data_IF_535373018329
#
_entry.id   IF_535373018329
#
_cell.length_a   1.000
_cell.length_b   1.000
_cell.length_c   1.000
_cell.angle_alpha   90.00
_cell.angle_beta   90.00
_cell.angle_gamma   90.00
#
_symmetry.space_group_name_H-M   'P 1'
#
loop_
_entity.id
_entity.type
_entity.pdbx_description
1 polymer ?
#
# COMPACT_ATOMS: atom_id res chain seq x y z
N UNK A 1 15.73 28.63 24.03
CA UNK A 1 15.17 27.30 23.72
C UNK A 1 13.50 26.88 24.58
N UNK A 2 13.72 26.89 25.66
CA UNK A 2 12.58 26.24 27.20
C UNK A 2 11.94 27.05 26.89
N UNK A 3 12.24 28.57 27.48
CA UNK A 3 10.93 29.29 27.78
C UNK A 3 10.29 29.85 26.30
N UNK A 4 10.49 29.45 24.91
CA UNK A 4 9.82 29.89 23.71
C UNK A 4 9.27 28.70 23.70
N UNK A 5 9.00 27.61 24.34
CA UNK A 5 8.28 26.25 24.20
C UNK A 5 7.09 26.25 25.30
N UNK A 6 7.70 26.82 25.88
CA UNK A 6 6.17 26.93 27.54
C UNK A 6 5.36 27.69 27.07
N UNK A 7 5.77 29.07 26.48
CA UNK A 7 4.86 29.89 25.71
C UNK A 7 4.22 29.60 24.95
N UNK A 8 4.64 29.03 23.88
CA UNK A 8 3.77 27.89 22.96
C UNK A 8 2.57 27.05 23.58
N UNK A 9 3.24 26.22 24.28
CA UNK A 9 2.38 25.36 25.03
C UNK A 9 1.19 25.88 25.84
N UNK A 10 1.55 27.30 26.85
CA UNK A 10 0.45 27.74 27.58
C UNK A 10 -0.46 28.38 26.43
N UNK A 11 0.02 28.77 25.74
CA UNK A 11 -1.00 29.57 24.50
C UNK A 11 -1.75 28.77 24.00
N UNK A 12 -1.27 27.21 23.47
CA UNK A 12 -2.45 25.91 23.31
C UNK A 12 -3.24 25.72 23.90
N UNK A 13 -2.84 25.30 25.12
CA UNK A 13 -3.60 25.17 26.63
C UNK A 13 -5.09 26.37 26.63
N UNK A 14 -4.43 27.20 26.75
CA UNK A 14 -5.14 28.52 27.13
C UNK A 14 -6.48 28.70 25.70
N UNK A 15 -5.72 28.43 24.57
CA UNK A 15 -6.68 28.38 23.44
C UNK A 15 -7.95 27.48 23.32
N UNK A 16 -7.34 25.96 23.72
CA UNK A 16 -7.88 24.91 23.90
C UNK A 16 -8.87 25.27 24.84
N UNK A 17 -8.77 25.58 26.22
CA UNK A 17 -9.73 26.33 27.30
C UNK A 17 -10.71 27.10 26.88
N UNK A 18 -10.35 28.25 25.79
CA UNK A 18 -11.32 29.25 25.95
C UNK A 18 -12.39 28.59 24.52
N UNK A 19 -11.42 27.64 23.65
CA UNK A 19 -13.01 26.64 22.67
C UNK A 19 -13.53 25.78 23.32
N UNK A 20 -13.26 25.33 24.50
CA UNK A 20 -14.01 24.37 25.56
C UNK A 20 -15.09 25.09 25.98
N UNK A 21 -14.79 26.26 26.72
CA UNK A 21 -15.77 26.86 27.68
C UNK A 21 -16.78 27.88 26.48
N UNK A 22 -16.65 27.62 25.20
CA UNK A 22 -17.26 28.76 24.18
C UNK A 22 -18.30 27.97 23.54
N UNK A 23 -18.12 25.94 23.98
CA UNK A 23 -18.93 25.12 23.54
C UNK A 23 -18.56 24.86 22.14
N UNK A 24 -17.73 25.10 21.44
CA UNK A 24 -16.70 24.91 20.41
C UNK A 24 -16.81 23.26 20.20
N UNK A 25 -16.40 22.87 20.76
CA UNK A 25 -16.69 21.45 20.97
C UNK A 25 -17.61 20.62 21.21
N UNK A 26 -18.46 20.59 21.78
CA UNK A 26 -19.87 20.38 22.13
C UNK A 26 -21.01 20.47 20.89
N UNK A 27 -20.56 21.79 20.17
CA UNK A 27 -21.13 21.83 18.86
C UNK A 27 -20.54 21.34 17.53
N UNK A 28 -19.61 21.41 17.79
CA UNK A 28 -18.75 20.17 16.47
C UNK A 28 -18.98 18.34 16.91
N UNK A 29 -18.86 18.26 18.06
CA UNK A 29 -19.27 16.77 18.60
C UNK A 29 -21.04 16.29 18.21
N UNK A 30 -22.00 17.19 18.46
CA UNK A 30 -23.63 17.67 18.71
C UNK A 30 -23.49 17.49 17.11
N UNK A 31 -22.93 18.25 16.62
CA UNK A 31 -23.50 18.31 14.58
C UNK A 31 -22.72 17.33 14.06
N UNK A 32 -21.70 16.43 14.54
CA UNK A 32 -21.17 15.85 13.98
C UNK A 32 -21.81 14.33 14.08
N UNK A 33 -22.40 13.64 14.86
CA UNK A 33 -23.06 13.12 15.46
C UNK A 33 -24.49 12.99 14.82
N UNK A 34 -24.96 14.05 14.63
CA UNK A 34 -26.51 14.25 14.06
C UNK A 34 -25.97 14.06 12.89
N UNK A 35 -24.65 14.99 11.95
CA UNK A 35 -24.79 14.84 10.74
C UNK A 35 -24.18 13.12 10.21
N UNK A 36 -23.40 12.41 10.93
CA UNK A 36 -23.19 11.45 10.88
C UNK A 36 -24.69 10.19 10.41
N UNK A 37 -25.90 10.46 11.55
CA UNK A 37 -26.53 9.41 11.57
C UNK A 37 -27.12 9.62 10.09
N UNK A 38 -27.60 11.33 9.93
CA UNK A 38 -28.06 11.54 8.90
C UNK A 38 -27.88 10.76 7.86
N UNK A 39 -26.43 11.08 7.25
CA UNK A 39 -25.86 11.15 6.17
C UNK A 39 -25.36 9.71 6.27
N UNK A 40 -25.69 8.63 7.29
CA UNK A 40 -25.38 7.31 7.14
C UNK A 40 -26.87 6.60 6.97
N UNK A 41 -28.29 7.18 7.39
CA UNK A 41 -28.99 6.67 7.13
C UNK A 41 -29.73 6.66 5.56
N UNK A 42 -29.39 8.20 5.08
CA UNK A 42 -29.76 8.51 4.13
C UNK A 42 -29.11 7.90 2.83
N UNK A 43 -27.60 7.82 3.07
CA UNK A 43 -27.19 6.82 2.16
C UNK A 43 -27.28 5.83 2.22
N UNK A 44 -27.40 4.83 3.27
CA UNK A 44 -28.17 3.49 3.08
C UNK A 44 -30.11 3.34 2.24
N UNK A 45 -30.59 4.47 2.57
CA UNK A 45 -31.73 4.66 2.01
C UNK A 45 -31.30 4.82 0.23
N UNK A 46 -30.28 5.76 -0.37
CA UNK A 46 -30.09 6.12 -1.29
C UNK A 46 -29.03 5.22 -2.19
N UNK A 47 -28.05 4.64 -1.17
CA UNK A 47 -27.39 3.34 -2.24
C UNK A 47 -28.56 2.58 -2.34
N UNK A 48 -29.40 1.61 -1.80
CA UNK A 48 -30.82 0.65 -2.10
C UNK A 48 -31.72 1.13 -3.55
N UNK A 49 -31.76 2.76 -3.59
CA UNK A 49 -32.65 3.24 -4.51
C UNK A 49 -31.96 3.75 -5.61
N UNK A 50 -30.58 3.88 -5.87
CA UNK A 50 -29.83 4.03 -6.71
C UNK A 50 -29.17 2.49 -7.69
N UNK A 51 -30.02 3.30 -9.42
CA UNK A 51 -29.51 1.93 -10.35
C UNK A 51 -28.61 1.55 -10.17
N UNK A 52 -27.42 2.46 -10.15
CA UNK A 52 -25.82 1.63 -10.35
C UNK A 52 -24.89 1.84 -9.32
N UNK A 53 -23.87 1.06 -9.27
CA UNK A 53 -23.14 0.91 -8.18
C UNK A 53 -21.76 1.89 -8.26
N UNK A 54 -21.53 3.10 -7.76
CA UNK A 54 -20.54 3.70 -8.49
C UNK A 54 -19.78 3.45 -6.93
N UNK A 55 -18.16 3.26 -7.66
CA UNK A 55 -17.13 2.87 -6.99
C UNK A 55 -16.35 4.32 -7.21
N UNK A 56 -15.41 4.65 -6.00
CA UNK A 56 -14.31 5.84 -6.32
C UNK A 56 -12.85 5.76 -5.99
N UNK A 57 -12.27 6.19 -6.44
CA UNK A 57 -10.92 6.23 -6.15
C UNK A 57 -10.18 6.97 -6.45
N UNK A 58 -8.92 7.15 -5.06
CA UNK A 58 -8.24 8.72 -4.93
C UNK A 58 -6.43 7.84 -5.11
N UNK A 59 -6.10 8.20 -6.25
CA UNK A 59 -4.34 7.74 -6.14
C UNK A 59 -3.53 8.85 -6.74
N UNK A 60 -2.23 8.58 -6.39
CA UNK A 60 -1.06 9.45 -6.84
C UNK A 60 -0.62 8.93 -8.33
N UNK A 61 -1.00 9.28 -9.17
CA UNK A 61 -0.64 8.83 -10.55
C UNK A 61 0.96 8.54 -10.77
N UNK A 62 1.96 9.45 -9.99
CA UNK A 62 3.19 9.22 -10.16
C UNK A 62 3.78 7.92 -9.45
N UNK A 63 2.78 7.52 -8.50
CA UNK A 63 2.81 5.95 -7.42
C UNK A 63 2.47 4.99 -8.85
N UNK A 64 3.63 4.40 -9.29
CA UNK A 64 3.27 3.01 -9.33
C UNK A 64 2.35 1.50 -9.36
N UNK A 65 2.70 1.63 -8.24
CA UNK A 65 1.55 0.60 -8.15
C UNK A 65 -0.25 0.77 -7.92
N UNK A 66 -0.25 2.16 -7.32
CA UNK A 66 -1.39 3.05 -7.32
C UNK A 66 -1.83 3.19 -8.88
N UNK A 67 -1.44 3.46 -9.55
CA UNK A 67 -1.44 3.69 -11.16
C UNK A 67 -2.02 2.54 -11.67
N UNK A 68 -1.04 1.51 -11.93
CA UNK A 68 -1.01 0.36 -11.95
C UNK A 68 -2.44 -0.62 -11.84
N UNK A 69 -2.90 -0.18 -10.43
CA UNK A 69 -3.63 -0.68 -9.71
C UNK A 69 -5.11 -0.20 -10.61
N UNK A 70 -5.25 1.19 -10.70
CA UNK A 70 -6.39 1.91 -11.15
C UNK A 70 -6.52 1.71 -12.88
N UNK A 71 -5.55 1.41 -13.63
CA UNK A 71 -5.61 1.10 -14.70
C UNK A 71 -6.23 -0.38 -14.97
N UNK A 72 -5.65 -1.09 -13.85
CA UNK A 72 -6.49 -2.66 -14.36
C UNK A 72 -7.96 -2.48 -13.83
N UNK A 73 -8.26 -1.51 -12.74
CA UNK A 73 -9.56 -1.71 -12.27
C UNK A 73 -10.67 -1.03 -13.30
N UNK A 74 -10.22 0.18 -14.30
CA UNK A 74 -10.75 0.87 -15.19
C UNK A 74 -10.98 -0.32 -16.41
N UNK A 75 -10.37 -0.58 -16.57
CA UNK A 75 -10.35 -1.66 -17.91
C UNK A 75 -11.54 -3.06 -17.41
N UNK A 76 -10.94 -3.51 -15.92
CA UNK A 76 -12.54 -4.30 -15.74
C UNK A 76 -13.95 -3.67 -15.36
N UNK A 77 -13.97 -2.45 -14.84
CA UNK A 77 -15.04 -1.58 -15.00
C UNK A 77 -15.94 -1.72 -16.45
N UNK A 78 -15.07 -1.20 -17.23
CA UNK A 78 -14.97 -0.98 -18.73
C UNK A 78 -16.17 -2.37 -18.92
N UNK A 79 -15.66 -3.33 -18.94
CA UNK A 79 -15.86 -4.71 -19.34
C UNK A 79 -16.94 -5.93 -18.27
N UNK A 80 -17.53 -4.81 -17.16
CA UNK A 80 -18.15 -5.13 -16.80
C UNK A 80 -19.74 -4.57 -16.81
N UNK A 81 -19.49 -3.20 -17.37
CA UNK A 81 -20.26 -2.36 -18.21
C UNK A 81 -20.59 -3.12 -19.09
N UNK A 82 -19.79 -3.32 -20.11
CA UNK A 82 -20.25 -3.89 -21.44
C UNK A 82 -21.03 -5.63 -21.59
N UNK A 83 -20.66 -6.04 -20.21
CA UNK A 83 -21.70 -7.23 -20.14
C UNK A 83 -23.33 -6.72 -18.79
N UNK A 84 -23.52 -5.29 -19.50
CA UNK A 84 -24.64 -5.10 -18.77
C UNK A 84 -24.61 -4.65 -17.21
N UNK A 85 -23.75 -5.20 -16.84
CA UNK A 85 -23.74 -4.10 -15.33
C UNK A 85 -23.52 -2.52 -14.65
N UNK A 86 -24.72 -2.36 -14.31
CA UNK A 86 -24.87 -1.18 -13.51
C UNK A 86 -23.72 -0.40 -12.58
N UNK A 87 -22.50 -0.46 -13.24
CA UNK A 87 -21.40 0.11 -12.22
C UNK A 87 -20.36 1.60 -13.01
N UNK A 88 -20.29 2.23 -11.91
CA UNK A 88 -19.50 3.12 -12.22
C UNK A 88 -18.43 3.32 -11.88
N UNK A 89 -17.17 3.45 -12.34
CA UNK A 89 -15.80 3.81 -11.39
C UNK A 89 -15.41 5.24 -12.08
N UNK A 90 -15.25 6.27 -10.89
CA UNK A 90 -14.39 7.35 -10.80
C UNK A 90 -13.13 7.87 -10.36
N UNK A 91 -12.53 8.18 -10.90
CA UNK A 91 -11.10 8.31 -10.46
C UNK A 91 -10.58 9.97 -9.93
N UNK A 92 -10.16 10.02 -9.07
CA UNK A 92 -8.81 11.29 -9.10
C UNK A 92 -7.71 11.12 -8.68
N UNK A 93 -6.80 11.57 -9.64
CA UNK A 93 -5.63 11.14 -9.87
C UNK A 93 -4.73 12.73 -9.40
N UNK A 94 -3.35 11.97 -8.60
CA UNK A 94 -2.83 13.76 -8.54
C UNK A 94 -2.95 14.04 -6.88
N UNK A 95 -3.38 13.08 -6.37
CA UNK A 95 -3.53 13.08 -4.70
C UNK A 95 -2.16 12.78 -4.07
N UNK A 96 -1.72 14.14 -4.20
CA UNK A 96 -0.20 13.76 -3.39
C UNK A 96 -0.29 14.08 -1.64
N UNK A 97 -0.88 15.42 -1.65
CA UNK A 97 -1.48 15.74 0.04
C UNK A 97 -2.44 14.99 0.54
N UNK A 98 -2.65 15.02 1.84
CA UNK A 98 -3.54 14.56 2.63
C UNK A 98 -4.85 15.55 2.46
N UNK A 99 -4.44 16.93 2.68
CA UNK A 99 -6.21 17.64 2.75
C UNK A 99 -6.69 17.61 0.92
N UNK A 100 -5.39 17.30 -0.11
CA UNK A 100 -6.04 17.65 -1.46
C UNK A 100 -6.57 15.60 -1.23
N UNK A 101 -6.64 14.89 -1.32
CA UNK A 101 -7.05 13.22 -0.85
C UNK A 101 -8.36 13.86 -0.07
N UNK A 102 -8.51 14.24 1.22
CA UNK A 102 -9.48 14.37 1.91
C UNK A 102 -11.06 15.01 1.12
N UNK A 103 -10.47 16.29 0.30
CA UNK A 103 -11.09 16.81 -0.43
C UNK A 103 -11.80 16.25 -1.48
N UNK A 104 -11.18 15.62 -2.53
CA UNK A 104 -11.72 14.60 -3.58
C UNK A 104 -11.82 13.48 -3.24
N UNK A 105 -11.93 12.62 -1.45
CA UNK A 105 -12.95 11.75 -1.32
C UNK A 105 -14.48 12.15 -0.71
N UNK A 106 -14.12 13.44 0.01
CA UNK A 106 -15.80 14.12 0.28
C UNK A 106 -16.42 14.84 -0.86
N UNK A 107 -15.94 15.21 -2.02
CA UNK A 107 -16.53 15.60 -3.31
C UNK A 107 -16.72 14.14 -3.85
N UNK A 108 -16.22 12.91 -3.60
CA UNK A 108 -16.74 11.79 -4.37
C UNK A 108 -17.99 11.34 -3.16
N UNK A 109 -18.07 11.61 -2.13
CA UNK A 109 -19.15 10.96 -1.38
C UNK A 109 -20.50 12.01 -1.34
N UNK A 110 -20.17 13.38 -1.52
CA UNK A 110 -21.22 13.90 -1.69
C UNK A 110 -21.98 14.23 -2.83
N UNK A 111 -20.90 14.65 -4.14
CA UNK A 111 -21.53 14.87 -5.25
C UNK A 111 -21.46 13.52 -6.41
N UNK A 112 -21.21 12.46 -6.34
CA UNK A 112 -21.00 11.48 -6.80
C UNK A 112 -21.70 10.11 -6.21
N UNK A 113 -22.42 10.64 -5.36
CA UNK A 113 -22.90 9.46 -3.98
C UNK A 113 -21.72 7.87 -4.08
N UNK A 114 -21.05 8.05 -4.22
CA UNK A 114 -20.02 6.59 -4.10
C UNK A 114 -20.74 5.78 -3.05
N UNK A 115 -20.69 4.53 -3.55
CA UNK A 115 -20.88 3.41 -2.91
C UNK A 115 -19.74 2.74 -2.10
N UNK A 116 -18.60 2.76 -2.92
CA UNK A 116 -17.45 2.05 -2.24
C UNK A 116 -16.02 2.71 -2.60
N UNK A 117 -15.30 2.88 -1.82
CA UNK A 117 -13.98 2.81 -2.34
C UNK A 117 -13.17 1.60 -2.81
N UNK A 118 -12.41 2.48 -3.92
CA UNK A 118 -11.09 1.09 -4.43
C UNK A 118 -10.13 1.67 -3.91
N UNK A 119 -9.21 1.26 -2.67
CA UNK A 119 -7.87 2.38 -2.48
C UNK A 119 -7.41 2.36 -0.90
N UNK A 120 -6.76 2.56 -0.38
CA UNK A 120 -6.34 3.68 -0.79
C UNK A 120 -4.59 3.09 -1.87
N UNK A 121 -3.88 3.83 -2.47
CA UNK A 121 -2.71 3.69 -3.49
C UNK A 121 -1.68 3.38 -2.79
N UNK A 122 -1.35 4.01 -1.43
CA UNK A 122 0.45 3.63 -0.62
C UNK A 122 -0.88 3.41 0.61
N UNK A 123 0.01 3.33 2.08
CA UNK A 123 0.11 3.78 3.08
C UNK A 123 -0.14 4.69 3.88
N UNK A 124 0.26 6.07 3.47
CA UNK A 124 0.12 7.10 3.75
C UNK A 124 -1.15 7.44 3.79
N UNK A 125 -1.92 7.45 2.60
CA UNK A 125 -2.92 7.88 2.57
C UNK A 125 -3.69 7.04 3.26
N UNK A 126 -3.84 5.83 3.36
CA UNK A 126 -4.59 4.75 4.19
C UNK A 126 -5.49 5.93 5.69
N UNK A 127 -4.85 6.31 6.62
CA UNK A 127 -5.35 6.85 7.73
C UNK A 127 -6.37 8.10 7.64
N UNK A 128 -5.94 8.70 5.98
CA UNK A 128 -7.00 9.88 5.90
C UNK A 128 -8.17 9.30 5.05
N UNK A 129 -8.39 8.49 4.24
CA UNK A 129 -8.91 7.70 3.51
C UNK A 129 -9.56 7.42 4.52
N UNK A 130 -9.57 6.20 5.45
CA UNK A 130 -10.41 5.35 6.59
C UNK A 130 -10.91 6.20 7.83
N UNK A 131 -10.64 7.51 8.02
CA UNK A 131 -11.18 8.45 8.40
C UNK A 131 -12.61 9.33 7.95
N UNK A 132 -12.25 9.43 6.62
CA UNK A 132 -13.55 9.89 5.53
C UNK A 132 -14.56 8.65 5.15
N UNK A 133 -13.88 7.83 4.85
CA UNK A 133 -14.92 6.48 4.41
C UNK A 133 -15.92 5.77 5.86
N UNK A 134 -15.25 6.12 6.85
CA UNK A 134 -16.20 5.76 7.98
C UNK A 134 -16.81 7.00 8.47
N UNK A 135 -16.82 8.09 8.28
CA UNK A 135 -17.65 9.35 8.61
C UNK A 135 -18.84 9.03 7.62
N UNK A 136 -18.41 8.78 6.25
CA UNK A 136 -19.48 8.37 5.25
C UNK A 136 -20.21 6.77 5.29
N UNK A 137 -19.72 6.02 6.36
CA UNK A 137 -19.96 4.64 6.44
C UNK A 137 -19.75 3.87 5.10
N UNK A 138 -18.73 3.92 4.55
CA UNK A 138 -18.30 3.25 2.64
C UNK A 138 -17.18 2.30 3.68
N UNK A 139 -17.68 1.18 2.45
CA UNK A 139 -16.42 0.53 2.28
C UNK A 139 -15.52 0.90 1.45
N UNK A 140 -13.87 0.14 1.89
CA UNK A 140 -12.49 0.37 2.00
C UNK A 140 -12.03 -0.77 1.31
N UNK A 141 -12.00 -0.58 -0.16
CA UNK A 141 -11.11 -1.84 -0.73
C UNK A 141 -9.81 -1.44 -1.06
N UNK A 142 -8.66 -2.20 -0.43
CA UNK A 142 -7.07 -1.54 -1.26
C UNK A 142 -7.12 -2.90 -2.04
N UNK A 143 -6.45 -2.60 -2.92
CA UNK A 143 -5.80 -3.99 -3.88
C UNK A 143 -4.23 -4.10 -3.71
N UNK A 144 -4.17 -2.66 -3.19
CA UNK A 144 -2.01 -2.19 -3.36
C UNK A 144 -1.14 -1.95 -1.76
N UNK A 145 -2.59 -2.03 -0.62
CA UNK A 145 -1.76 -1.48 0.52
C UNK A 145 -2.07 -2.52 1.30
N UNK A 146 -1.50 -3.05 2.46
CA UNK A 146 -1.04 -4.00 3.50
C UNK A 146 -1.70 -3.10 4.53
N UNK A 147 -2.55 -4.27 5.32
CA UNK A 147 -3.55 -3.46 6.14
C UNK A 147 -2.12 -3.28 7.46
N UNK A 148 -1.91 -2.24 7.76
CA UNK A 148 -0.92 -2.23 9.27
C UNK A 148 -1.71 -2.88 10.52
N UNK A 149 -0.74 -3.40 11.33
CA UNK A 149 -0.85 -4.24 12.50
C UNK A 149 -1.60 -3.03 13.76
N UNK A 150 -1.24 -1.99 13.66
CA UNK A 150 -1.77 -0.99 14.75
C UNK A 150 -2.70 -0.18 14.37
N UNK A 151 -4.20 -0.61 13.26
CA UNK A 151 -4.91 0.56 13.10
C UNK A 151 -5.72 0.68 14.20
N UNK A 152 -5.99 1.92 14.25
CA UNK A 152 -7.31 2.37 15.53
C UNK A 152 -7.98 1.32 15.85
N UNK A 153 -8.34 0.64 16.72
CA UNK A 153 -9.73 -0.26 16.78
C UNK A 153 -11.32 0.88 16.64
N UNK A 154 -11.94 0.16 15.43
CA UNK A 154 -13.08 1.38 15.14
C UNK A 154 -14.11 0.70 15.52
N UNK A 155 -15.49 0.94 15.68
CA UNK A 155 -16.28 0.24 16.19
C UNK A 155 -16.77 -0.62 14.90
N UNK A 156 -16.18 -0.12 13.68
CA UNK A 156 -16.90 -0.69 12.84
C UNK A 156 -15.38 -0.68 11.76
N UNK A 157 -14.82 -1.55 11.20
CA UNK A 157 -13.73 -1.94 10.63
C UNK A 157 -14.19 -1.69 9.16
N UNK A 158 -14.29 -0.89 8.41
CA UNK A 158 -14.63 -0.79 6.76
C UNK A 158 -13.47 -1.09 5.93
N UNK A 159 -12.24 -1.35 6.14
CA UNK A 159 -10.95 -1.62 5.29
C UNK A 159 -10.94 -3.17 5.18
N UNK A 160 -10.55 -3.44 3.73
CA UNK A 160 -10.19 -4.96 3.61
C UNK A 160 -8.96 -4.49 2.56
N UNK A 161 -7.87 -5.74 2.80
CA UNK A 161 -6.56 -5.30 1.77
C UNK A 161 -7.08 -6.67 1.01
N UNK A 162 -7.11 -6.82 -0.49
CA UNK A 162 -6.81 -7.84 -1.18
C UNK A 162 -5.13 -8.10 -1.79
N UNK A 163 -4.84 -7.11 -1.14
CA UNK A 163 -3.22 -6.77 -1.62
C UNK A 163 -2.27 -8.46 -0.51
N UNK A 164 -1.66 -9.25 -0.93
CA UNK A 164 -1.59 -10.47 -0.19
C UNK A 164 -0.33 -9.95 1.15
N UNK A 165 -0.74 -10.94 2.40
CA UNK A 165 -0.05 -10.29 3.17
C UNK A 165 1.33 -10.23 3.29
N UNK A 166 1.74 -9.47 4.24
CA UNK A 166 3.19 -9.12 4.14
C UNK A 166 3.91 -10.01 4.73
N UNK A 167 3.43 -11.19 5.20
CA UNK A 167 4.23 -12.34 5.71
C UNK A 167 4.39 -13.54 4.49
N UNK A 168 3.62 -13.11 3.67
CA UNK A 168 3.48 -14.09 2.70
C UNK A 168 4.77 -14.11 1.14
N UNK A 169 5.16 -12.79 1.47
CA UNK A 169 6.16 -11.89 0.72
C UNK A 169 7.81 -12.15 1.34
N UNK A 170 7.32 -12.02 2.90
CA UNK A 170 8.60 -12.30 3.78
C UNK A 170 8.94 -14.28 3.48
N UNK A 171 7.96 -15.08 3.79
CA UNK A 171 8.41 -16.47 3.70
C UNK A 171 8.89 -16.78 2.44
N UNK A 172 8.39 -16.04 1.11
CA UNK A 172 9.24 -16.37 -0.10
C UNK A 172 11.12 -15.73 0.02
N UNK A 173 10.68 -14.43 0.42
CA UNK A 173 12.79 -14.26 0.94
C UNK A 173 12.82 -15.33 1.41
N UNK A 174 12.72 -15.30 2.73
CA UNK A 174 13.50 -15.96 3.35
C UNK A 174 13.92 -17.73 3.27
N UNK A 175 12.67 -18.12 2.89
CA UNK A 175 12.81 -19.67 1.88
C UNK A 175 13.64 -19.56 0.53
N UNK A 176 13.77 -18.38 -0.12
CA UNK A 176 15.02 -18.56 -0.99
C UNK A 176 16.55 -17.79 -0.57
N UNK A 177 16.44 -17.38 0.56
CA UNK A 177 17.64 -17.41 1.54
C UNK A 177 18.26 -18.18 1.82
N UNK A 178 17.38 -19.31 2.80
CA UNK A 178 17.79 -20.62 3.32
C UNK A 178 18.60 -21.32 2.15
N UNK A 179 17.18 -21.95 0.95
CA UNK A 179 18.35 -22.10 0.10
C UNK A 179 19.85 -21.87 -0.15
N UNK A 180 20.11 -20.22 -0.56
CA UNK A 180 21.73 -19.89 -0.73
C UNK A 180 21.93 -20.11 0.23
N UNK A 181 22.05 -20.77 1.29
CA UNK A 181 22.34 -20.96 2.64
C UNK A 181 23.17 -19.39 2.87
N UNK A 182 22.15 -18.37 3.08
CA UNK A 182 22.22 -17.11 3.81
C UNK A 182 21.97 -17.47 5.32
N UNK A 183 22.78 -16.77 5.70
CA UNK A 183 22.75 -16.54 7.55
C UNK A 183 22.78 -15.25 8.18
N UNK A 184 23.76 -14.50 7.50
CA UNK A 184 23.59 -13.35 7.97
C UNK A 184 23.15 -12.30 7.09
N UNK A 185 22.31 -11.20 7.29
CA UNK A 185 21.68 -9.77 6.37
C UNK A 185 22.31 -8.44 7.08
N UNK A 186 22.52 -7.72 6.63
CA UNK A 186 22.59 -6.50 6.38
C UNK A 186 21.22 -5.55 6.32
N UNK A 187 20.29 -5.37 6.58
CA UNK A 187 18.77 -4.44 6.29
C UNK A 187 19.20 -3.04 6.18
N UNK A 188 18.87 -2.60 5.43
CA UNK A 188 19.14 -1.16 4.99
C UNK A 188 17.70 -0.59 4.71
N UNK A 189 17.43 0.14 6.06
CA UNK A 189 15.98 0.86 5.71
C UNK A 189 15.54 2.31 5.96
N UNK A 190 15.07 3.53 5.69
CA UNK A 190 14.79 4.00 6.23
C UNK A 190 14.33 4.12 7.65
N UNK A 191 14.51 5.38 8.45
CA UNK A 191 13.88 5.39 9.83
C UNK A 191 13.12 6.27 10.35
N UNK A 192 11.79 6.14 9.21
CA UNK A 192 10.57 6.99 8.84
C UNK A 192 9.31 6.57 9.34
N UNK A 193 9.21 5.07 9.21
CA UNK A 193 8.04 4.35 9.66
C UNK A 193 7.31 4.18 8.67
N UNK A 194 8.05 4.40 7.48
CA UNK A 194 7.53 3.75 5.91
C UNK A 194 6.73 2.12 5.59
N UNK A 195 6.52 1.80 4.72
CA UNK A 195 6.15 0.80 4.29
C UNK A 195 7.56 -0.46 3.76
N UNK A 196 8.39 0.31 3.75
CA UNK A 196 9.80 -0.81 3.60
C UNK A 196 10.61 -0.61 5.07
N UNK A 197 10.22 0.34 5.57
CA UNK A 197 10.91 -0.20 7.47
C UNK A 197 9.93 -1.47 7.74
N UNK A 198 8.21 -0.69 7.74
CA UNK A 198 7.76 -1.62 8.50
C UNK A 198 8.00 -3.12 8.21
N UNK A 199 8.31 -3.36 6.40
CA UNK A 199 8.43 -4.72 6.29
C UNK A 199 10.31 -5.30 6.49
N UNK A 200 10.97 -4.23 6.59
CA UNK A 200 12.17 -4.60 7.19
C UNK A 200 11.95 -5.53 8.47
N UNK A 201 11.31 -5.26 9.23
CA UNK A 201 10.68 -5.16 11.00
C UNK A 201 10.02 -6.30 11.08
N UNK A 202 8.91 -6.60 10.11
CA UNK A 202 8.61 -7.92 10.06
C UNK A 202 9.50 -9.34 9.55
N UNK A 203 10.54 -8.47 8.37
CA UNK A 203 11.37 -9.70 7.82
C UNK A 203 12.15 -9.81 9.04
N UNK A 204 12.89 -9.15 10.12
CA UNK A 204 14.14 -9.54 11.27
C UNK A 204 12.89 -10.22 11.97
N UNK A 205 11.83 -9.82 12.29
CA UNK A 205 11.10 -10.81 13.21
C UNK A 205 10.68 -12.57 12.85
N UNK A 206 10.54 -12.23 11.64
CA UNK A 206 10.25 -13.81 11.19
C UNK A 206 11.29 -14.66 11.12
N UNK A 207 12.54 -13.68 10.80
CA UNK A 207 13.89 -14.44 10.17
C UNK A 207 14.39 -15.57 11.85
N UNK A 208 14.13 -15.06 12.74
CA UNK A 208 14.27 -15.32 14.10
C UNK A 208 13.75 -16.49 14.58
N UNK A 209 12.48 -16.81 13.49
CA UNK A 209 11.55 -18.30 14.29
C UNK A 209 11.92 -19.10 12.77
N UNK A 210 12.24 -19.08 11.42
CA UNK A 210 12.30 -19.66 10.23
C UNK A 210 13.62 -20.29 10.09
N UNK A 211 14.62 -19.40 10.62
CA UNK A 211 16.56 -19.97 10.14
C UNK A 211 16.88 -19.70 11.81
N UNK A 212 17.32 -20.87 12.14
CA UNK A 212 17.88 -21.79 13.14
C UNK A 212 19.81 -20.72 12.92
N UNK A 213 20.18 -20.06 13.86
CA UNK A 213 21.03 -19.24 13.79
C UNK A 213 21.58 -17.78 12.69
N UNK A 214 20.38 -17.52 12.43
CA UNK A 214 20.27 -16.30 10.88
C UNK A 214 20.07 -14.90 12.37
N UNK A 215 21.32 -14.13 11.21
CA UNK A 215 21.39 -12.83 12.39
C UNK A 215 21.47 -11.88 11.27
N UNK A 216 20.92 -10.66 12.04
CA UNK A 216 20.35 -9.91 11.13
C UNK A 216 20.72 -8.09 11.91
N UNK A 217 21.32 -7.70 11.07
CA UNK A 217 22.49 -6.11 11.32
C UNK A 217 21.43 -5.23 10.86
N UNK A 218 21.26 -3.81 11.11
CA UNK A 218 20.15 -3.05 10.70
C UNK A 218 20.91 -1.52 10.83
N UNK A 219 20.76 -1.15 10.04
CA UNK A 219 20.67 0.26 9.09
C UNK A 219 20.11 1.13 8.88
N UNK A 220 20.46 2.05 9.32
CA UNK A 220 19.06 3.18 9.10
C UNK A 220 19.59 4.31 8.54
N UNK A 221 18.71 5.02 7.63
CA UNK A 221 19.22 6.24 6.88
C UNK A 221 18.10 6.92 6.56
N UNK A 222 18.40 8.47 6.93
CA UNK A 222 16.94 9.82 6.58
C UNK A 222 16.85 9.69 5.32
N UNK A 223 15.71 9.64 4.71
CA UNK A 223 14.67 9.74 3.50
C UNK A 223 15.61 11.25 2.83
N UNK A 224 15.66 10.96 2.02
CA UNK A 224 16.12 10.14 0.76
C UNK A 224 17.36 9.87 1.35
N UNK A 225 17.93 8.58 0.74
CA UNK A 225 19.21 7.90 0.61
C UNK A 225 19.93 9.11 0.08
N UNK A 226 21.28 9.25 0.61
CA UNK A 226 22.68 10.29 0.45
C UNK A 226 23.66 9.10 0.34
N UNK A 227 24.51 9.65 -0.61
CA UNK A 227 26.00 9.17 -0.32
C UNK A 227 26.86 8.55 0.83
N UNK A 228 26.74 9.82 1.07
CA UNK A 228 27.54 10.55 2.92
C UNK A 228 26.92 9.91 4.19
N UNK A 229 25.81 9.47 4.16
CA UNK A 229 25.23 8.55 5.16
C UNK A 229 25.85 7.23 5.43
N UNK A 230 26.29 6.36 4.29
CA UNK A 230 27.41 5.41 4.01
C UNK A 230 29.07 5.34 4.72
N UNK A 231 29.15 6.70 4.06
CA UNK A 231 30.77 6.14 4.12
C UNK A 231 31.97 5.29 4.87
N UNK A 232 31.47 5.52 6.25
CA UNK A 232 32.14 4.87 7.65
C UNK A 232 31.42 3.50 8.32
N UNK A 233 30.14 3.27 7.62
CA UNK A 233 29.34 2.66 8.60
C UNK A 233 29.23 0.87 7.75
N UNK A 234 29.12 1.42 6.50
CA UNK A 234 29.51 0.08 5.23
C UNK A 234 30.31 -0.95 5.36
N UNK A 235 31.53 0.05 5.31
CA UNK A 235 33.15 -0.29 5.47
C UNK A 235 32.86 -1.60 6.49
N UNK A 236 32.41 -1.21 8.08
CA UNK A 236 32.67 -2.38 9.17
C UNK A 236 31.62 -3.38 8.53
N UNK A 237 30.47 -3.72 8.26
CA UNK A 237 29.89 -4.68 7.57
C UNK A 237 30.19 -5.73 6.79
N UNK A 238 31.22 -4.98 5.66
CA UNK A 238 31.60 -5.72 4.88
C UNK A 238 33.16 -6.86 5.23
N UNK A 239 33.66 -5.95 6.38
CA UNK A 239 34.90 -6.01 6.85
C UNK A 239 34.64 -7.19 7.91
N UNK A 240 33.85 -6.45 9.32
CA UNK A 240 34.17 -7.38 10.58
C UNK A 240 33.15 -8.05 10.84
N UNK A 241 31.86 -8.08 10.21
CA UNK A 241 30.61 -8.61 10.00
C UNK A 241 30.45 -10.03 9.07
N UNK A 242 31.21 -9.85 8.24
CA UNK A 242 30.92 -10.63 6.99
C UNK A 242 29.34 -11.08 6.85
N UNK A 243 28.53 -9.91 6.47
CA UNK A 243 26.85 -10.43 6.06
C UNK A 243 27.30 -11.04 4.68
N UNK A 244 26.08 -11.75 4.09
CA UNK A 244 26.24 -13.18 3.26
C UNK A 244 25.41 -12.62 2.34
N UNK A 245 24.14 -11.47 2.54
CA UNK A 245 23.67 -10.50 1.84
C UNK A 245 22.98 -9.37 2.23
N UNK A 246 22.13 -8.69 1.53
CA UNK A 246 21.68 -7.33 1.86
C UNK A 246 20.51 -7.02 1.88
N UNK A 247 19.71 -7.11 2.61
CA UNK A 247 18.09 -6.45 2.30
C UNK A 247 17.83 -5.02 2.05
N UNK A 248 17.21 -4.33 1.14
CA UNK A 248 17.12 -3.31 1.23
C UNK A 248 15.35 -2.67 1.35
N UNK A 249 15.06 -1.85 2.22
CA UNK A 249 14.04 -1.66 2.59
C UNK A 249 13.77 -0.49 2.31
N UNK A 250 14.27 0.41 1.38
CA UNK A 250 14.31 1.54 1.09
C UNK A 250 12.99 1.69 -0.78
N UNK A 251 12.54 2.88 -1.15
CA UNK A 251 11.81 2.84 -2.58
C UNK A 251 12.89 2.76 -3.43
N UNK A 252 11.86 2.63 -4.83
CA UNK A 252 12.82 2.58 -5.98
C UNK A 252 13.88 3.00 -6.30
N UNK A 253 13.38 4.13 -6.33
CA UNK A 253 14.16 5.48 -6.80
C UNK A 253 15.85 5.79 -5.45
N UNK A 254 15.77 5.06 -5.10
CA UNK A 254 16.78 5.16 -4.04
C UNK A 254 17.69 3.86 -4.23
N UNK A 255 17.03 2.51 -5.18
CA UNK A 255 18.04 1.31 -5.42
C UNK A 255 19.13 1.95 -6.02
N UNK A 256 19.51 2.60 -7.07
CA UNK A 256 20.39 3.40 -8.02
C UNK A 256 21.80 4.03 -7.28
N UNK A 257 20.75 4.55 -6.33
CA UNK A 257 21.97 5.70 -5.35
C UNK A 257 22.67 4.47 -4.87
N UNK A 258 21.65 3.58 -3.84
CA UNK A 258 22.47 2.26 -3.00
C UNK A 258 23.40 1.51 -3.60
N UNK A 259 22.96 0.89 -5.03
CA UNK A 259 24.24 0.13 -5.82
C UNK A 259 25.13 0.76 -6.14
N UNK A 260 25.16 2.05 -6.96
CA UNK A 260 26.69 2.54 -6.32
C UNK A 260 27.09 3.43 -5.29
N UNK A 261 26.70 3.18 -4.18
CA UNK A 261 27.06 3.05 -3.28
C UNK A 261 27.78 1.86 -2.38
N UNK A 262 27.26 0.60 -2.98
CA UNK A 262 27.91 -0.74 -2.69
C UNK A 262 29.00 -0.35 -3.83
N UNK A 263 28.68 -0.27 -4.54
CA UNK A 263 29.86 -0.59 -5.49
C UNK A 263 31.10 0.70 -5.42
N UNK A 264 31.09 1.91 -4.92
CA UNK A 264 32.23 3.06 -4.66
C UNK A 264 32.98 2.09 -3.16
N UNK A 265 32.01 1.05 -2.66
CA UNK A 265 32.53 0.49 -1.10
C UNK A 265 33.70 -1.27 -1.70
N UNK A 266 33.51 -1.48 -2.90
CA UNK A 266 33.97 -3.11 -3.61
C UNK A 266 32.93 -3.94 -2.99
N UNK A 267 31.54 -3.74 -2.38
CA UNK A 267 30.68 -4.51 -2.24
C UNK A 267 29.95 -5.53 -3.20
N UNK A 268 29.99 -6.74 -3.05
CA UNK A 268 29.47 -7.58 -3.96
C UNK A 268 28.69 -8.59 -3.44
N UNK A 269 27.51 -8.17 -2.66
CA UNK A 269 26.93 -8.95 -2.22
C UNK A 269 25.17 -8.91 -2.65
N UNK A 270 24.66 -10.55 -2.67
CA UNK A 270 23.13 -10.54 -2.84
C UNK A 270 22.32 -9.54 -2.31
N UNK A 271 21.67 -8.46 -3.26
CA UNK A 271 20.48 -7.44 -2.41
C UNK A 271 19.31 -8.02 -2.60
N UNK A 272 18.32 -8.13 -1.59
CA UNK A 272 17.20 -8.22 -1.46
C UNK A 272 16.24 -6.99 -1.38
N UNK A 273 15.02 -6.81 -1.75
CA UNK A 273 14.14 -5.95 -1.82
C UNK A 273 12.98 -6.00 -1.81
N UNK A 274 12.14 -4.79 -0.92
CA UNK A 274 10.80 -4.90 -0.93
C UNK A 274 10.17 -5.45 -2.25
N UNK A 275 8.41 -5.61 -2.18
CA UNK A 275 7.89 -5.81 -3.49
C UNK A 275 7.60 -4.32 -4.20
N UNK A 276 7.74 -2.88 -3.72
CA UNK A 276 8.06 -1.84 -3.56
C UNK A 276 8.64 -1.61 -5.41
N UNK A 277 9.61 -2.55 -5.01
CA UNK A 277 10.50 -2.34 -6.24
C UNK A 277 9.83 -2.99 -7.25
N UNK A 278 9.54 -2.30 -8.46
CA UNK A 278 8.91 -3.08 -9.55
C UNK A 278 9.82 -3.29 -10.63
N UNK A 279 10.35 -4.20 -10.79
CA UNK A 279 11.15 -4.78 -11.92
C UNK A 279 10.74 -4.05 -13.14
N UNK A 280 10.08 -3.48 -13.81
CA UNK A 280 10.15 -2.54 -15.35
C UNK A 280 10.79 -1.18 -14.78
N UNK A 281 10.92 -0.73 -13.18
CA UNK A 281 11.06 0.61 -13.11
C UNK A 281 12.43 0.96 -12.59
N UNK A 282 13.01 -0.50 -12.89
CA UNK A 282 14.59 -0.03 -11.86
C UNK A 282 15.60 0.32 -13.15
N UNK A 283 15.71 1.54 -12.98
CA UNK A 283 17.32 2.12 -13.78
C UNK A 283 18.61 1.65 -13.21
N UNK A 284 19.58 1.04 -13.49
CA UNK A 284 20.29 -0.13 -12.88
C UNK A 284 21.58 1.06 -13.38
N UNK A 285 22.44 1.96 -12.69
CA UNK A 285 23.78 2.13 -13.04
C UNK A 285 24.60 1.36 -14.12
N UNK A 286 24.94 1.79 -15.28
CA UNK A 286 25.32 0.85 -16.26
C UNK A 286 27.12 0.68 -16.10
N UNK A 287 27.46 -0.96 -16.11
CA UNK A 287 28.51 -1.57 -15.81
C UNK A 287 28.47 -2.34 -14.62
N UNK A 288 27.34 -2.12 -13.50
CA UNK A 288 26.66 -2.85 -12.68
C UNK A 288 26.58 -4.42 -12.57
N UNK A 289 27.30 -5.51 -11.96
CA UNK A 289 27.13 -6.78 -11.68
C UNK A 289 26.59 -6.85 -10.53
N UNK A 290 25.34 -6.47 -10.23
CA UNK A 290 25.06 -7.14 -8.93
C UNK A 290 24.00 -8.23 -9.02
N UNK A 291 23.90 -9.10 -8.15
CA UNK A 291 22.86 -9.91 -7.65
C UNK A 291 21.89 -9.44 -7.12
N UNK A 292 20.81 -8.77 -7.98
CA UNK A 292 19.32 -8.18 -7.22
C UNK A 292 18.31 -8.92 -7.47
N UNK A 293 17.54 -9.68 -5.89
CA UNK A 293 16.07 -10.18 -6.15
C UNK A 293 15.06 -9.58 -4.94
N UNK A 294 14.58 -9.95 -6.41
CA UNK A 294 12.82 -8.92 -6.50
C UNK A 294 11.09 -9.85 -5.98
N UNK A 295 11.12 -9.79 -4.79
CA UNK A 295 9.78 -10.82 -5.03
C UNK A 295 8.54 -10.42 -6.12
N UNK A 296 7.71 -11.39 -6.51
CA UNK A 296 7.06 -10.80 -7.50
C UNK A 296 5.76 -11.63 -7.38
N UNK A 297 4.49 -10.91 -7.22
CA UNK A 297 3.32 -11.97 -7.26
C UNK A 297 3.05 -12.83 -8.46
N UNK A 298 2.45 -13.87 -8.15
CA UNK A 298 1.82 -14.93 -9.42
C UNK A 298 0.17 -14.14 -9.01
N UNK A 299 -0.30 -13.46 -9.48
CA UNK A 299 -1.80 -13.20 -9.06
C UNK A 299 -2.61 -14.18 -10.43
N UNK A 300 -3.59 -15.09 -9.57
CA UNK A 300 -4.50 -15.37 -10.88
C UNK A 300 -5.92 -14.27 -11.93
N UNK A 301 -5.97 -14.66 -13.19
CA UNK A 301 -6.56 -14.17 -13.66
C UNK A 301 -7.67 -14.77 -13.31
N UNK A 302 -9.23 -13.93 -13.15
CA UNK A 302 -10.16 -14.53 -12.97
C UNK A 302 -10.53 -14.51 -14.60
N UNK A 303 -10.19 -13.34 -15.67
CA UNK A 303 -11.02 -12.97 -16.76
C UNK A 303 -10.27 -13.23 -17.61
N UNK A 304 -9.92 -13.65 -18.44
CA UNK A 304 -9.08 -14.01 -19.50
C UNK A 304 -9.25 -13.02 -20.96
N UNK A 305 -10.50 -12.49 -21.08
CA UNK A 305 -10.74 -11.40 -21.99
C UNK A 305 -9.75 -10.29 -21.07
N UNK A 306 -10.32 -9.83 -19.93
CA UNK A 306 -9.86 -8.69 -19.64
C UNK A 306 -8.28 -8.99 -19.73
N UNK A 307 -7.48 -9.62 -19.49
CA UNK A 307 -6.08 -9.63 -20.58
C UNK A 307 -5.87 -9.32 -21.83
N UNK A 308 -6.64 -10.02 -22.72
CA UNK A 308 -6.41 -10.00 -23.38
C UNK A 308 -5.86 -8.50 -23.59
N UNK A 309 -7.67 -7.63 -23.70
CA UNK A 309 -7.72 -6.19 -23.71
C UNK A 309 -6.53 -5.49 -23.42
N UNK A 310 -6.23 -5.68 -21.72
CA UNK A 310 -5.62 -4.97 -21.14
C UNK A 310 -4.11 -5.02 -22.28
N UNK A 311 -3.45 -5.99 -22.73
CA UNK A 311 -2.29 -5.97 -23.63
C UNK A 311 -2.56 -4.92 -24.95
N UNK A 312 -3.53 -5.28 -25.14
CA UNK A 312 -4.61 -4.68 -26.79
C UNK A 312 -4.04 -3.23 -26.52
N UNK A 313 -4.92 -2.37 -25.24
CA UNK A 313 -4.55 -1.63 -24.66
C UNK A 313 -3.40 -0.68 -24.52
N UNK A 314 -2.95 -1.08 -23.89
CA UNK A 314 -1.71 -0.73 -22.71
C UNK A 314 -0.18 -1.62 -23.79
N UNK A 315 -0.42 -2.46 -24.75
CA UNK A 315 1.13 -3.14 -25.19
C UNK A 315 1.99 -3.23 -24.57
N UNK A 316 1.74 -3.73 -23.42
CA UNK A 316 2.34 -4.29 -22.25
C UNK A 316 1.88 -5.13 -21.22
N UNK A 317 2.19 -6.77 -20.96
CA UNK A 317 1.92 -7.09 -20.33
C UNK A 317 1.19 -6.19 -18.79
N UNK A 318 0.17 -6.83 -18.18
CA UNK A 318 -0.47 -5.93 -16.68
C UNK A 318 0.75 -6.62 -15.82
N UNK A 319 1.21 -5.75 -14.34
CA UNK A 319 1.89 -6.17 -13.45
C UNK A 319 0.83 -6.56 -12.54
N UNK A 320 1.77 -7.03 -11.48
CA UNK A 320 0.92 -7.59 -10.32
C UNK A 320 -0.55 -7.06 -10.03
N UNK A 321 0.05 -5.64 -9.99
CA UNK A 321 -0.54 -4.60 -9.08
C UNK A 321 -1.98 -4.40 -10.43
N UNK A 322 -1.69 -4.34 -11.58
CA UNK A 322 -2.79 -4.03 -12.63
C UNK A 322 -4.18 -5.30 -12.25
N UNK A 323 -3.25 -6.16 -12.18
CA UNK A 323 -4.25 -7.87 -11.91
C UNK A 323 -4.89 -7.71 -10.72
N UNK A 324 -4.48 -7.23 -9.69
CA UNK A 324 -4.61 -7.17 -8.23
C UNK A 324 -5.84 -6.25 -8.57
N UNK A 325 -5.92 -5.17 -8.98
CA UNK A 325 -6.74 -3.86 -9.27
C UNK A 325 -7.98 -4.44 -9.70
N UNK A 326 -7.53 -5.19 -10.93
CA UNK A 326 -9.37 -6.11 -11.50
C UNK A 326 -9.99 -7.09 -11.05
N UNK A 327 -9.03 -7.70 -10.23
CA UNK A 327 -9.91 -8.89 -9.88
C UNK A 327 -10.47 -8.18 -8.56
N UNK A 328 -9.78 -6.92 -8.27
CA UNK A 328 -10.80 -6.24 -6.85
C UNK A 328 -12.27 -5.97 -6.97
N UNK A 329 -11.88 -5.18 -8.49
CA UNK A 329 -13.34 -4.53 -9.26
C UNK A 329 -14.11 -5.59 -9.74
N UNK A 330 -13.71 -6.88 -9.83
CA UNK A 330 -14.54 -8.05 -10.15
C UNK A 330 -15.28 -8.66 -8.92
N UNK A 331 -14.43 -8.68 -8.01
CA UNK A 331 -15.00 -8.80 -6.62
C UNK A 331 -16.40 -8.14 -5.82
N UNK A 332 -15.99 -7.14 -6.00
CA UNK A 332 -16.43 -5.83 -5.57
C UNK A 332 -17.96 -5.58 -6.57
N UNK A 333 -17.78 -5.83 -7.77
CA UNK A 333 -18.75 -6.07 -8.31
C UNK A 333 -19.48 -7.27 -8.19
N UNK A 334 -19.46 -8.56 -8.09
CA UNK A 334 -19.69 -9.64 -8.01
C UNK A 334 -20.68 -9.60 -6.85
N UNK A 335 -19.98 -9.11 -5.72
CA UNK A 335 -20.35 -9.07 -4.10
C UNK A 335 -22.07 -8.18 -3.76
N UNK A 336 -21.69 -7.32 -4.85
CA UNK A 336 -22.56 -6.18 -4.84
C UNK A 336 -23.86 -6.56 -5.31
N UNK A 337 -23.69 -7.28 -6.53
CA UNK A 337 -25.03 -7.89 -7.42
C UNK A 337 -25.21 -9.41 -6.79
N UNK A 338 -25.33 -10.17 -5.71
CA UNK A 338 -25.41 -11.27 -4.97
C UNK A 338 -26.10 -10.88 -3.40
N UNK A 339 -25.78 -9.74 -3.38
CA UNK A 339 -26.41 -9.38 -1.94
C UNK A 339 -27.63 -8.50 -1.56
N UNK A 340 -28.07 -8.11 -0.47
CA UNK A 340 -28.48 -6.94 0.10
C UNK A 340 -27.27 -6.31 0.83
N UNK A 341 -27.08 -5.52 -0.46
CA UNK A 341 -26.31 -4.53 0.34
C UNK A 341 -26.66 -3.40 1.30
N UNK A 342 -25.74 -3.42 2.60
CA UNK A 342 -25.43 -2.77 3.51
C UNK A 342 -23.82 -2.55 3.31
N UNK A 343 -22.89 -1.25 4.28
CA UNK A 343 -21.67 -1.46 3.94
C UNK A 343 -20.81 -2.56 4.46
N UNK A 344 -21.44 -3.20 5.90
CA UNK A 344 -20.96 -3.84 6.79
C UNK A 344 -21.10 -5.53 5.84
N UNK A 345 -22.43 -5.88 5.32
CA UNK A 345 -22.49 -7.42 4.93
C UNK A 345 -21.39 -7.26 3.40
N UNK A 346 -21.51 -6.23 3.16
CA UNK A 346 -20.33 -6.30 1.48
C UNK A 346 -18.86 -6.36 2.22
N UNK A 347 -18.21 -5.64 3.28
CA UNK A 347 -17.28 -5.60 4.20
C UNK A 347 -16.75 -7.02 4.11
N UNK A 348 -17.82 -7.83 4.85
CA UNK A 348 -17.87 -8.73 5.50
C UNK A 348 -17.34 -10.04 4.34
N UNK A 349 -18.44 -9.91 2.54
CA UNK A 349 -18.39 -11.05 1.87
C UNK A 349 -16.86 -10.19 0.61
N UNK A 350 -16.27 -9.10 1.09
CA UNK A 350 -15.40 -9.38 0.39
C UNK A 350 -13.95 -9.65 1.28
N UNK A 351 -13.76 -9.24 2.43
CA UNK A 351 -12.81 -9.72 3.43
C UNK A 351 -13.00 -11.55 3.17
N UNK A 352 -13.88 -12.50 3.15
CA UNK A 352 -13.92 -14.08 2.68
C UNK A 352 -13.64 -13.92 1.37
N UNK A 353 -13.55 -13.61 0.48
CA UNK A 353 -13.39 -13.49 -0.76
C UNK A 353 -12.11 -13.04 -0.80
N UNK A 354 -11.70 -11.98 -0.18
CA UNK A 354 -9.97 -11.97 -0.02
C UNK A 354 -9.16 -13.20 0.29
N UNK A 355 -9.41 -13.55 1.41
CA UNK A 355 -8.59 -14.88 2.08
C UNK A 355 -8.96 -15.92 1.16
N UNK A 356 -9.92 -16.29 0.57
CA UNK A 356 -9.67 -17.43 -0.53
C UNK A 356 -9.25 -16.99 -2.06
N UNK A 357 -9.11 -15.71 -2.15
CA UNK A 357 -8.33 -15.28 -3.38
C UNK A 357 -6.84 -15.23 -3.18
N UNK A 358 -6.10 -14.75 -1.63
CA UNK A 358 -4.99 -14.87 -1.37
C UNK A 358 -4.44 -16.45 -1.42
N UNK A 359 -5.25 -17.11 -0.99
CA UNK A 359 -4.58 -18.56 -1.12
C UNK A 359 -4.08 -18.66 -2.14
N UNK A 360 -4.17 -18.53 -3.64
CA UNK A 360 -4.35 -18.89 -4.65
C UNK A 360 -3.09 -17.93 -5.32
N UNK A 361 -2.90 -16.92 -4.85
CA UNK A 361 -1.38 -15.95 -5.05
C UNK A 361 -0.44 -16.63 -4.47
N UNK A 362 0.80 -16.92 -5.73
CA UNK A 362 2.21 -17.24 -5.05
C UNK A 362 3.02 -16.21 -5.47
N UNK A 363 4.26 -16.16 -4.26
CA UNK A 363 4.86 -14.95 -4.29
C UNK A 363 6.31 -15.82 -4.69
N UNK A 364 7.22 -15.38 -6.10
CA UNK A 364 8.31 -15.99 -6.45
C UNK A 364 9.36 -15.06 -6.16
N UNK A 365 10.61 -15.60 -6.19
CA UNK A 365 12.02 -14.63 -6.09
C UNK A 365 12.81 -14.70 -7.74
N UNK A 366 12.09 -13.52 -8.00
CA UNK A 366 13.13 -13.46 -9.64
C UNK A 366 14.60 -12.63 -9.18
N UNK A 367 15.21 -13.41 -9.87
CA UNK A 367 16.80 -13.23 -10.08
C UNK A 367 17.06 -12.21 -11.50
N UNK A 368 17.32 -10.59 -11.13
CA UNK A 368 17.67 -9.89 -11.93
C UNK A 368 19.03 -9.32 -12.06
N UNK A 369 19.84 -10.57 -12.11
CA UNK A 369 21.56 -10.53 -11.96
C UNK A 369 22.09 -10.01 -13.48
N UNK A 370 21.28 -10.22 -14.25
CA UNK A 370 21.58 -10.28 -15.49
C UNK A 370 21.85 -9.20 -16.92
N UNK A 371 21.36 -8.15 -16.09
CA UNK A 371 21.04 -7.10 -17.55
C UNK A 371 19.98 -7.27 -18.59
N UNK A 372 19.48 -8.44 -18.53
CA UNK A 372 18.63 -8.91 -19.34
C UNK A 372 17.24 -8.11 -18.93
N UNK A 373 16.56 -6.75 -19.57
CA UNK A 373 15.99 -6.09 -19.62
C UNK A 373 14.88 -6.88 -20.54
#
# INVERSE_FOLDING_TARGET
MIKNLLITFLSLTVFGFILYHLGVFDNLNSAGRDERSLHSEKRTETVRKTPEFMIGSVYNSIDIPAAESVKGAMLASEILRSNGMKIKYITVSNCQKRPETAAALQKMCVDYRTGAFLGPGNSEMLTSLRAISQFYALPLISPVTVRPDKLPQLEYDNYVSIFPPLEKWIDAILAHMKGNNIKKILIITPGDGTYGEMFSSVLERNSKNVLNDFQTYRMTYPHPLRTNYFNNSLTNYGGQHKVDAIFFGGVADELPELMQILKNHNINLPVYVSDDIIRNEIKMPAGTAFKLFLPEAEVPVSNAKWMELYVKKYKKQPSYHAVLGAETMFVMAEKFNKSIYTPESFVKAIEHASLEFNKKIKIRIIDFSTGKL
#
